data_IF_744247464784
#
_entry.id   IF_744247464784
#
_cell.length_a   1.000
_cell.length_b   1.000
_cell.length_c   1.000
_cell.angle_alpha   90.00
_cell.angle_beta   90.00
_cell.angle_gamma   90.00
#
_symmetry.space_group_name_H-M   'P 1'
#
loop_
_entity.id
_entity.type
_entity.pdbx_description
1 polymer ?
#
# COMPACT_ATOMS: atom_id res chain seq x y z
N UNK A 1 18.17 -13.83 11.09
CA UNK A 1 17.55 -14.11 9.54
C UNK A 1 17.07 -12.99 9.12
N UNK A 2 15.86 -12.32 9.59
CA UNK A 2 14.63 -11.22 9.35
C UNK A 2 15.70 -9.78 9.19
N UNK A 3 16.82 -9.53 10.04
CA UNK A 3 17.38 -8.41 10.03
C UNK A 3 18.21 -8.22 8.89
N UNK A 4 18.84 -9.68 8.92
CA UNK A 4 19.89 -9.79 8.03
C UNK A 4 20.23 -9.79 6.95
N UNK A 5 18.89 -9.94 6.34
CA UNK A 5 18.50 -10.04 5.11
C UNK A 5 17.21 -8.48 4.73
N UNK A 6 17.12 -7.85 5.72
CA UNK A 6 17.04 -6.25 5.39
C UNK A 6 18.11 -5.59 5.11
N UNK A 7 19.33 -5.92 5.36
CA UNK A 7 20.15 -5.46 5.54
C UNK A 7 21.01 -5.83 3.63
N UNK A 8 20.56 -7.08 3.55
CA UNK A 8 21.02 -7.40 1.89
C UNK A 8 20.04 -6.47 1.13
N UNK A 9 19.02 -6.19 1.44
CA UNK A 9 17.87 -5.43 0.66
C UNK A 9 18.24 -3.93 0.87
N UNK A 10 19.11 -3.53 1.99
CA UNK A 10 19.52 -1.90 1.65
C UNK A 10 20.46 -1.87 0.89
N UNK A 11 21.51 -3.23 0.74
CA UNK A 11 22.68 -3.16 -0.38
C UNK A 11 22.35 -3.15 -1.60
N UNK A 12 21.37 -3.54 -1.79
CA UNK A 12 20.39 -3.87 -3.21
C UNK A 12 19.71 -2.18 -3.45
N UNK A 13 19.25 -1.43 -2.33
CA UNK A 13 18.47 -0.67 -2.88
C UNK A 13 19.39 0.73 -2.59
N UNK A 14 20.98 0.28 -2.39
CA UNK A 14 21.95 1.49 -3.07
C UNK A 14 21.86 2.01 -4.36
N UNK A 15 21.87 3.30 -4.50
CA UNK A 15 21.96 3.81 -5.54
C UNK A 15 23.27 3.64 -6.72
N UNK A 16 22.96 3.03 -8.06
CA UNK A 16 23.67 2.86 -8.40
C UNK A 16 24.58 4.41 -9.29
N UNK A 17 25.54 4.44 -9.78
CA UNK A 17 26.78 5.15 -9.52
C UNK A 17 25.99 5.90 -10.41
N UNK A 18 25.44 7.61 -10.88
CA UNK A 18 24.78 8.30 -11.35
C UNK A 18 25.33 8.81 -13.00
N UNK A 19 24.78 8.12 -14.30
CA UNK A 19 25.12 9.43 -14.90
C UNK A 19 23.68 10.60 -15.08
N UNK A 20 24.33 11.55 -14.42
CA UNK A 20 22.99 12.64 -14.39
C UNK A 20 22.85 13.76 -15.56
N UNK A 21 21.39 13.46 -15.79
CA UNK A 21 20.62 14.46 -16.53
C UNK A 21 19.30 14.65 -16.72
N UNK A 22 18.83 13.26 -16.41
CA UNK A 22 16.94 13.46 -16.11
C UNK A 22 16.20 13.89 -15.26
N UNK A 23 16.81 14.01 -13.53
CA UNK A 23 16.30 14.03 -12.64
C UNK A 23 15.14 15.35 -12.37
N UNK A 24 15.32 16.18 -13.19
CA UNK A 24 14.49 17.40 -12.76
C UNK A 24 13.06 17.37 -13.57
N UNK A 25 12.69 16.29 -14.94
CA UNK A 25 11.21 16.40 -14.73
C UNK A 25 10.49 15.39 -13.77
N UNK A 26 10.71 14.14 -13.18
CA UNK A 26 10.42 13.17 -12.70
C UNK A 26 9.98 13.67 -10.83
N UNK A 27 10.49 14.41 -10.51
CA UNK A 27 10.20 15.21 -9.17
C UNK A 27 9.55 16.10 -9.53
N UNK A 28 9.48 17.28 -10.74
CA UNK A 28 8.14 18.33 -10.63
C UNK A 28 6.99 17.38 -11.13
N UNK A 29 6.88 15.61 -11.40
CA UNK A 29 5.45 15.27 -11.26
C UNK A 29 4.99 15.12 -10.11
N UNK A 30 6.05 14.77 -9.04
CA UNK A 30 6.03 13.74 -7.81
C UNK A 30 4.73 14.44 -6.80
N UNK A 31 4.06 15.85 -7.46
CA UNK A 31 3.30 16.54 -6.53
C UNK A 31 1.79 16.83 -7.21
N UNK A 32 1.32 15.85 -8.01
CA UNK A 32 -0.26 16.00 -8.80
C UNK A 32 -0.85 15.03 -7.88
N UNK A 33 -1.69 15.54 -7.68
CA UNK A 33 -3.31 14.65 -6.96
C UNK A 33 -4.15 14.21 -8.50
N UNK A 34 -4.11 13.32 -7.58
CA UNK A 34 -4.57 12.53 -9.11
C UNK A 34 -6.10 12.66 -8.78
N UNK A 35 -7.31 12.31 -9.84
CA UNK A 35 -8.50 12.57 -9.62
C UNK A 35 -9.69 11.71 -9.11
N UNK A 36 -9.02 10.07 -9.67
CA UNK A 36 -10.07 8.70 -8.76
C UNK A 36 -8.73 8.14 -8.11
N UNK A 37 -7.25 8.39 -8.22
CA UNK A 37 -6.61 7.87 -7.44
C UNK A 37 -6.03 8.52 -6.38
N UNK A 38 -6.81 8.24 -5.10
CA UNK A 38 -6.47 8.79 -3.87
C UNK A 38 -4.84 8.52 -3.21
N UNK A 39 -4.78 9.96 -2.14
CA UNK A 39 -3.14 9.42 -1.61
C UNK A 39 -2.15 8.65 -2.56
N UNK A 40 -1.97 9.15 -4.18
CA UNK A 40 -1.27 9.06 -4.56
C UNK A 40 0.18 9.81 -4.30
N UNK A 41 1.32 9.40 -4.31
CA UNK A 41 2.63 10.21 -4.18
C UNK A 41 3.98 9.06 -4.19
N UNK A 42 4.95 9.57 -4.57
CA UNK A 42 6.39 9.42 -4.25
C UNK A 42 6.54 8.58 -2.90
N UNK A 43 7.32 7.86 -2.38
CA UNK A 43 7.82 7.40 -1.26
C UNK A 43 9.02 8.01 -1.16
N UNK A 44 9.53 8.74 0.17
CA UNK A 44 10.73 10.16 -0.08
C UNK A 44 11.67 9.18 0.23
N UNK A 45 12.97 9.48 -0.13
CA UNK A 45 14.32 8.22 -0.15
C UNK A 45 14.34 7.31 -1.32
N UNK A 46 13.22 7.18 -1.74
CA UNK A 46 13.01 5.85 -2.79
C UNK A 46 12.60 5.83 -4.14
N UNK A 47 13.68 6.68 -4.83
CA UNK A 47 13.30 7.05 -6.08
C UNK A 47 12.58 5.57 -7.25
N UNK A 48 11.29 6.12 -8.06
CA UNK A 48 11.09 5.08 -8.32
C UNK A 48 9.82 4.40 -7.59
N UNK A 49 9.75 4.38 -6.15
CA UNK A 49 8.39 3.84 -5.47
C UNK A 49 7.17 4.95 -5.39
N UNK A 50 6.11 4.84 -5.60
CA UNK A 50 4.79 5.56 -5.21
C UNK A 50 3.89 4.74 -4.36
N UNK A 51 2.97 5.09 -3.89
CA UNK A 51 1.83 4.66 -2.88
C UNK A 51 1.03 4.96 -3.34
N UNK A 52 -0.28 4.80 -2.98
CA UNK A 52 -1.96 5.14 -3.23
C UNK A 52 -2.85 4.22 -2.68
N UNK A 53 -3.68 4.75 -2.46
CA UNK A 53 -5.09 4.24 -2.58
C UNK A 53 -5.58 3.15 -3.82
N UNK A 54 -6.68 2.51 -3.66
CA UNK A 54 -6.83 2.02 -4.79
C UNK A 54 -7.17 2.73 -6.03
N UNK A 55 -7.45 1.72 -7.08
CA UNK A 55 -6.99 1.92 -8.70
C UNK A 55 -8.28 2.13 -9.24
N UNK A 56 -9.58 1.23 -8.62
CA UNK A 56 -10.69 1.13 -9.22
C UNK A 56 -11.36 2.33 -10.04
N UNK A 57 -10.97 2.97 -9.32
CA UNK A 57 -11.77 4.63 -9.62
C UNK A 57 -11.14 5.45 -10.53
N UNK A 58 -9.58 4.80 -10.83
CA UNK A 58 -8.77 5.73 -11.95
C UNK A 58 -9.56 6.33 -13.01
N UNK A 59 -9.25 7.67 -13.59
CA UNK A 59 -9.99 7.96 -14.36
C UNK A 59 -9.10 8.00 -15.66
N UNK A 60 -9.57 8.45 -17.27
CA UNK A 60 -8.60 8.49 -18.09
C UNK A 60 -7.03 9.19 -17.89
N UNK A 61 -7.18 10.48 -17.56
CA UNK A 61 -6.07 11.07 -17.02
C UNK A 61 -4.98 10.26 -15.77
N UNK A 62 -6.09 10.24 -14.95
CA UNK A 62 -4.96 8.92 -13.86
C UNK A 62 -4.01 7.85 -14.80
N UNK A 63 -5.28 7.21 -15.70
CA UNK A 63 -4.51 5.85 -16.18
C UNK A 63 -3.45 6.59 -16.80
N UNK A 64 -3.23 7.38 -17.86
CA UNK A 64 -1.92 8.32 -18.63
C UNK A 64 -1.58 8.48 -18.03
N UNK A 65 -1.18 9.21 -17.05
CA UNK A 65 -0.36 9.81 -15.58
C UNK A 65 0.56 8.37 -15.44
N UNK A 66 -0.58 7.31 -14.64
CA UNK A 66 0.39 6.25 -14.19
C UNK A 66 1.39 5.58 -15.05
N UNK A 67 0.88 5.54 -16.24
CA UNK A 67 1.52 4.42 -17.35
C UNK A 67 2.63 5.49 -17.53
N UNK A 68 2.79 6.33 -18.43
CA UNK A 68 3.51 7.40 -19.41
C UNK A 68 4.19 8.51 -18.55
N UNK A 69 3.46 9.30 -17.73
CA UNK A 69 4.45 10.26 -16.94
C UNK A 69 4.78 9.66 -15.56
N UNK A 70 3.98 8.77 -14.78
CA UNK A 70 5.13 8.36 -13.35
C UNK A 70 5.56 7.04 -14.17
N UNK A 71 5.39 6.20 -14.92
CA UNK A 71 5.92 4.91 -15.71
C UNK A 71 6.34 4.03 -14.94
N UNK A 72 5.02 3.75 -14.22
CA UNK A 72 4.18 2.53 -13.31
C UNK A 72 4.53 1.41 -14.12
N UNK A 73 5.59 0.26 -14.21
CA UNK A 73 5.28 -0.73 -14.45
C UNK A 73 5.37 -2.00 -13.73
N UNK A 74 5.15 -2.15 -12.60
CA UNK A 74 4.85 -2.67 -11.27
C UNK A 74 4.08 -2.37 -10.31
N UNK A 75 3.03 -3.00 -10.09
CA UNK A 75 1.92 -3.00 -8.87
C UNK A 75 1.78 -4.11 -8.01
N UNK A 76 2.14 -3.33 -6.59
CA UNK A 76 2.13 -4.30 -5.42
C UNK A 76 0.30 -4.48 -4.76
N UNK A 77 -0.45 -4.98 -4.68
CA UNK A 77 -1.69 -4.78 -4.15
C UNK A 77 -1.72 -5.65 -3.20
N UNK A 78 -1.43 -5.01 -1.60
CA UNK A 78 -1.71 -5.36 -0.78
C UNK A 78 -3.18 -6.31 0.13
N UNK A 79 -4.06 -6.12 -1.00
CA UNK A 79 -5.48 -6.17 -0.37
C UNK A 79 -6.08 -8.04 -0.74
N UNK A 80 -6.12 -8.61 0.28
CA UNK A 80 -6.98 -9.51 0.01
C UNK A 80 -7.99 -9.38 -1.49
N UNK A 81 -8.75 -11.09 -1.47
CA UNK A 81 -9.70 -11.19 -2.75
C UNK A 81 -10.96 -10.39 -2.44
N UNK A 82 -11.35 -10.45 -1.15
CA UNK A 82 -12.90 -9.70 -0.99
C UNK A 82 -12.67 -8.31 -1.10
N UNK A 83 -11.58 -8.12 -0.31
CA UNK A 83 -11.44 -6.37 -0.47
C UNK A 83 -11.25 -6.19 -2.49
N UNK A 84 -10.47 -6.85 -2.83
CA UNK A 84 -10.42 -6.60 -4.90
C UNK A 84 -11.94 -6.49 -5.25
N UNK A 85 -12.52 -7.85 -4.69
CA UNK A 85 -13.52 -8.00 -5.22
C UNK A 85 -14.71 -7.24 -5.10
N UNK A 86 -14.95 -6.43 -3.73
CA UNK A 86 -15.58 -5.22 -3.57
C UNK A 86 -15.24 -4.22 -3.98
N UNK A 87 -14.18 -3.77 -4.53
CA UNK A 87 -13.22 -2.74 -5.27
C UNK A 87 -13.74 -2.85 -6.64
N UNK A 88 -13.93 -3.55 -7.24
CA UNK A 88 -14.31 -4.21 -8.84
C UNK A 88 -15.94 -4.26 -9.26
N UNK A 89 -16.61 -4.57 -8.07
CA UNK A 89 -18.37 -4.02 -8.13
C UNK A 89 -18.57 -2.86 -8.25
N UNK A 90 -17.28 -1.89 -7.65
CA UNK A 90 -17.86 -0.53 -8.43
C UNK A 90 -16.92 0.30 -8.89
N UNK A 91 -15.41 -0.14 -9.51
CA UNK A 91 -14.93 0.27 -10.51
C UNK A 91 -15.04 0.65 -11.68
N UNK A 92 -14.59 1.88 -11.82
CA UNK A 92 -15.04 2.89 -13.35
C UNK A 92 -14.61 1.95 -14.80
N UNK A 93 -14.66 1.80 -15.82
CA UNK A 93 -14.41 1.31 -16.87
C UNK A 93 -13.03 1.11 -17.17
N UNK A 94 -12.97 2.66 -16.89
CA UNK A 94 -11.16 3.00 -16.73
C UNK A 94 -9.95 2.36 -16.06
N UNK A 95 -10.54 2.37 -14.85
CA UNK A 95 -9.92 1.29 -13.88
C UNK A 95 -10.04 0.44 -14.22
N UNK A 96 -10.76 -0.47 -14.38
CA UNK A 96 -10.86 -2.20 -14.47
C UNK A 96 -10.00 -2.16 -16.29
N UNK A 97 -10.30 -1.32 -17.61
CA UNK A 97 -9.10 -1.61 -17.83
C UNK A 97 -7.65 -1.31 -17.96
N UNK A 98 -7.19 -0.53 -16.93
CA UNK A 98 -6.37 -0.11 -16.37
C UNK A 98 -5.52 -1.87 -15.46
N UNK A 99 -6.88 -1.80 -14.52
CA UNK A 99 -6.03 -3.03 -13.76
C UNK A 99 -5.95 -4.41 -14.35
N UNK A 100 -6.91 -4.72 -15.51
CA UNK A 100 -7.02 -5.91 -16.60
C UNK A 100 -5.52 -5.61 -17.70
N UNK A 101 -4.99 -4.92 -17.81
CA UNK A 101 -4.03 -4.11 -18.56
C UNK A 101 -2.19 -4.99 -17.41
N UNK A 102 -2.23 -4.84 -16.34
CA UNK A 102 -1.70 -4.90 -15.34
C UNK A 102 -1.26 -6.70 -15.38
N UNK A 103 -2.99 -7.15 -14.90
CA UNK A 103 -2.81 -8.41 -14.42
C UNK A 103 -2.02 -9.30 -16.01
N UNK A 104 -2.73 -9.08 -17.21
CA UNK A 104 -2.59 -10.02 -18.78
C UNK A 104 -1.26 -9.06 -19.01
N UNK A 105 -0.72 -9.01 -18.71
CA UNK A 105 1.16 -8.41 -18.87
C UNK A 105 1.39 -7.65 -20.01
N UNK A 106 0.22 -6.88 -20.08
CA UNK A 106 0.18 -5.70 -21.31
C UNK A 106 1.96 -5.47 -22.01
N UNK A 107 1.73 -5.14 -22.71
CA UNK A 107 3.35 -4.62 -23.58
C UNK A 107 3.48 -3.09 -23.31
N UNK A 108 4.48 -2.76 -23.12
CA UNK A 108 4.74 -1.03 -23.26
C UNK A 108 5.74 -0.62 -24.60
N UNK A 109 5.32 0.98 -25.06
CA UNK A 109 5.81 0.87 -26.53
C UNK A 109 5.12 1.83 -27.20
N UNK A 110 4.93 2.55 -28.45
CA UNK A 110 4.95 3.53 -29.21
C UNK A 110 3.31 3.46 -29.78
N UNK A 111 2.80 2.23 -29.69
CA UNK A 111 1.33 2.10 -29.48
C UNK A 111 0.59 1.01 -28.62
N UNK A 112 0.89 0.99 -27.31
CA UNK A 112 0.55 0.00 -26.39
C UNK A 112 -0.07 1.34 -25.43
N UNK A 113 -1.05 0.44 -24.72
CA UNK A 113 -1.94 1.42 -23.84
C UNK A 113 -0.69 2.51 -22.65
N UNK A 114 0.68 1.90 -22.49
CA UNK A 114 1.90 2.37 -21.70
C UNK A 114 2.23 2.50 -23.15
N UNK A 115 2.37 3.89 -23.56
CA UNK A 115 3.18 3.86 -24.79
C UNK A 115 4.81 4.52 -24.55
N UNK A 116 5.38 4.54 -23.22
CA UNK A 116 6.49 5.37 -22.50
C UNK A 116 7.52 4.12 -22.54
N UNK A 117 8.69 3.95 -23.19
CA UNK A 117 9.66 2.98 -23.02
C UNK A 117 9.20 1.55 -23.16
N UNK A 118 9.75 0.66 -22.63
CA UNK A 118 9.71 -1.29 -23.03
C UNK A 118 9.69 -2.10 -22.09
N UNK A 119 9.25 -2.83 -22.16
CA UNK A 119 8.92 -3.68 -21.32
C UNK A 119 7.21 -4.54 -21.32
N UNK A 120 6.61 -4.94 -19.88
CA UNK A 120 5.42 -5.43 -19.43
C UNK A 120 5.17 -4.57 -18.52
N UNK A 121 3.50 -4.50 -18.38
CA UNK A 121 3.03 -4.09 -16.69
C UNK A 121 2.67 -5.06 -15.89
N UNK A 122 3.11 -5.45 -15.05
CA UNK A 122 2.77 -6.52 -14.11
C UNK A 122 1.77 -5.90 -12.87
N UNK A 123 1.23 -6.96 -11.83
CA UNK A 123 0.62 -6.81 -10.75
C UNK A 123 0.42 -7.98 -10.06
N UNK A 124 1.13 -7.95 -8.97
CA UNK A 124 1.15 -8.66 -8.13
C UNK A 124 0.14 -8.57 -6.72
N UNK A 125 -0.56 -9.81 -6.36
CA UNK A 125 -1.17 -9.47 -5.26
C UNK A 125 -0.14 -9.89 -4.00
N UNK A 126 -0.52 -9.50 -3.13
CA UNK A 126 0.61 -9.62 -2.11
C UNK A 126 -0.54 -9.47 -0.65
N UNK A 127 -0.88 -10.39 0.08
CA UNK A 127 -2.03 -9.89 0.80
C UNK A 127 -1.17 -9.82 2.31
N UNK A 128 -1.25 -8.73 2.78
CA UNK A 128 -0.54 -8.11 4.28
C UNK A 128 -1.63 -8.29 5.53
N UNK A 129 -2.31 -8.64 5.05
CA UNK A 129 -3.83 -8.95 6.10
C UNK A 129 -4.75 -9.94 5.47
N UNK A 130 -4.01 -10.94 4.71
CA UNK A 130 -4.96 -12.30 4.09
C UNK A 130 -5.42 -13.18 5.64
N UNK A 131 -5.34 -13.15 6.18
CA UNK A 131 -5.78 -13.84 7.65
C UNK A 131 -6.54 -12.62 8.42
N UNK A 132 -7.45 -12.30 8.46
CA UNK A 132 -8.62 -11.43 9.25
C UNK A 132 -8.30 -12.35 10.57
N UNK A 133 -8.54 -13.62 10.81
CA UNK A 133 -8.65 -14.00 12.10
C UNK A 133 -7.35 -14.34 12.72
N UNK A 134 -6.53 -14.89 11.97
CA UNK A 134 -4.99 -14.08 12.74
C UNK A 134 -4.70 -12.86 13.51
N UNK A 135 -5.00 -11.94 12.59
CA UNK A 135 -5.20 -10.65 12.86
C UNK A 135 -5.85 -10.90 14.90
N UNK A 136 -6.64 -11.06 14.50
CA UNK A 136 -8.02 -10.93 15.54
C UNK A 136 -7.49 -12.11 17.06
N UNK A 137 -6.73 -13.14 16.29
CA UNK A 137 -5.68 -13.68 17.27
C UNK A 137 -4.60 -13.29 18.50
N UNK A 138 -3.81 -12.72 17.15
CA UNK A 138 -2.62 -12.01 17.81
C UNK A 138 -2.88 -10.67 18.52
N UNK A 139 -4.36 -9.73 18.35
CA UNK A 139 -4.83 -9.00 19.23
C UNK A 139 -5.06 -9.68 20.43
N UNK A 140 -6.31 -10.52 20.15
CA UNK A 140 -6.60 -11.16 21.47
C UNK A 140 -5.40 -11.91 22.78
N UNK A 141 -3.86 -12.14 21.62
CA UNK A 141 -3.21 -12.43 22.74
C UNK A 141 -2.49 -11.75 23.76
N UNK A 142 -2.57 -10.11 23.07
CA UNK A 142 -2.31 -9.25 23.92
C UNK A 142 -3.00 -8.69 24.56
N UNK A 143 -4.36 -8.84 24.74
CA UNK A 143 -5.23 -8.32 25.47
C UNK A 143 -4.66 -8.40 27.37
N UNK A 144 -5.27 -8.11 28.50
CA UNK A 144 -5.41 -8.07 29.57
C UNK A 144 -6.03 -9.51 29.80
N UNK A 145 -5.29 -10.20 31.03
CA UNK A 145 -5.47 -11.45 31.36
C UNK A 145 -7.47 -11.96 31.39
N UNK A 146 -7.95 -10.86 32.52
CA UNK A 146 -9.19 -10.96 32.08
C UNK A 146 -10.16 -11.17 30.77
N UNK A 147 -9.98 -10.09 29.84
CA UNK A 147 -10.77 -9.41 28.90
C UNK A 147 -9.77 -10.83 27.60
N UNK A 148 -8.94 -11.76 27.78
CA UNK A 148 -8.29 -12.51 27.05
C UNK A 148 -8.75 -13.74 27.55
N UNK A 149 -9.19 -14.04 28.60
CA UNK A 149 -10.45 -15.21 29.38
C UNK A 149 -11.46 -15.06 28.92
N UNK A 150 -12.17 -13.77 28.58
CA UNK A 150 -13.50 -13.72 28.43
C UNK A 150 -13.27 -13.61 26.94
N UNK A 151 -12.22 -13.24 25.77
CA UNK A 151 -12.26 -13.61 24.43
C UNK A 151 -12.65 -15.20 24.23
N UNK A 152 -11.56 -16.10 25.04
CA UNK A 152 -11.11 -17.31 24.74
C UNK A 152 -12.80 -18.06 25.54
N UNK A 153 -13.15 -17.62 25.81
CA UNK A 153 -14.42 -17.58 26.05
C UNK A 153 -15.80 -17.90 24.77
N UNK A 154 -15.78 -16.84 24.93
CA UNK A 154 -16.80 -16.49 24.11
C UNK A 154 -16.29 -17.09 22.31
N UNK A 155 -15.00 -16.93 21.96
CA UNK A 155 -14.47 -17.87 20.47
C UNK A 155 -15.48 -18.78 20.57
N UNK A 156 -15.94 -19.57 21.65
CA UNK A 156 -16.21 -21.18 21.53
C UNK A 156 -17.76 -20.90 21.51
N UNK A 157 -18.87 -20.09 22.58
CA UNK A 157 -19.80 -19.98 22.50
C UNK A 157 -20.36 -18.51 21.90
N UNK A 158 -20.20 -17.67 21.66
CA UNK A 158 -20.42 -16.65 20.73
C UNK A 158 -19.28 -15.61 19.82
N UNK A 159 -19.19 -15.89 18.38
CA UNK A 159 -18.01 -15.12 17.60
C UNK A 159 -18.68 -13.99 17.31
N UNK A 160 -19.73 -13.76 17.54
CA UNK A 160 -19.90 -12.02 17.11
C UNK A 160 -19.55 -11.12 18.44
N UNK A 161 -19.48 -11.55 19.59
CA UNK A 161 -19.35 -11.34 20.89
C UNK A 161 -17.60 -10.97 20.71
N UNK A 162 -16.86 -12.31 20.71
CA UNK A 162 -15.56 -12.60 20.20
C UNK A 162 -14.94 -11.40 19.70
N UNK A 163 -15.36 -11.24 17.97
CA UNK A 163 -14.79 -10.56 17.23
C UNK A 163 -15.18 -9.10 17.49
N UNK A 164 -16.38 -8.62 18.23
CA UNK A 164 -16.83 -7.46 18.71
C UNK A 164 -16.23 -6.67 20.05
N UNK A 165 -15.51 -7.59 21.07
CA UNK A 165 -14.69 -7.52 21.91
C UNK A 165 -12.84 -7.46 21.43
N UNK A 166 -12.90 -7.95 20.24
CA UNK A 166 -11.42 -7.80 19.96
C UNK A 166 -11.43 -6.83 19.41
N UNK A 167 -12.22 -6.30 18.24
CA UNK A 167 -12.46 -5.39 17.68
C UNK A 167 -12.30 -3.52 18.36
N UNK A 168 -13.17 -3.63 19.29
CA UNK A 168 -13.29 -2.62 20.42
C UNK A 168 -11.72 -2.22 20.89
N UNK A 169 -10.99 -3.78 21.60
CA UNK A 169 -9.76 -3.29 22.14
C UNK A 169 -8.93 -3.22 20.88
N UNK A 170 -8.62 -3.68 19.31
CA UNK A 170 -8.10 -3.06 18.09
C UNK A 170 -8.52 -1.53 18.05
N UNK A 171 -9.56 -0.63 18.01
CA UNK A 171 -9.73 0.56 18.10
C UNK A 171 -9.22 0.87 19.28
N UNK A 172 -9.04 0.47 20.50
CA UNK A 172 -9.37 1.13 21.95
C UNK A 172 -7.39 1.16 21.66
N UNK A 173 -6.23 0.23 21.35
CA UNK A 173 -5.12 0.42 21.64
C UNK A 173 -4.70 1.22 19.79
N UNK A 174 -5.55 1.90 19.53
CA UNK A 174 -5.25 2.65 18.65
C UNK A 174 -3.70 1.79 17.47
N UNK A 175 -2.78 2.73 16.39
CA UNK A 175 -2.25 2.60 15.57
C UNK A 175 -1.42 1.69 15.82
N UNK A 176 -1.23 1.73 17.30
CA UNK A 176 0.54 1.07 17.34
C UNK A 176 -0.22 -0.73 17.99
N UNK A 177 -1.44 -0.99 18.43
CA UNK A 177 -1.79 -2.26 18.42
C UNK A 177 -1.87 -3.10 17.03
N UNK A 178 -2.50 -2.18 16.05
CA UNK A 178 -2.84 -2.49 14.92
C UNK A 178 -1.52 -2.97 14.01
N UNK A 179 -0.79 -2.04 14.32
CA UNK A 179 0.76 -2.09 13.08
C UNK A 179 1.33 -3.71 13.63
N UNK A 180 1.74 -3.35 15.19
CA UNK A 180 2.26 -4.71 15.80
C UNK A 180 1.77 -5.90 15.11
N UNK A 181 0.00 -6.19 15.41
CA UNK A 181 -0.54 -7.33 15.20
C UNK A 181 0.00 -7.05 14.05
N UNK A 182 -0.28 -6.62 13.36
CA UNK A 182 -0.46 -6.66 11.25
C UNK A 182 1.26 -7.49 10.71
N UNK A 183 2.65 -6.81 11.52
CA UNK A 183 3.39 -7.41 11.59
C UNK A 183 3.60 -8.74 11.63
N UNK A 184 3.07 -9.12 12.91
CA UNK A 184 3.19 -10.22 13.36
C UNK A 184 2.24 -11.44 13.06
N UNK A 185 0.93 -10.93 12.27
CA UNK A 185 0.12 -12.35 12.01
C UNK A 185 0.46 -12.80 10.69
N UNK A 186 0.99 -11.92 9.94
CA UNK A 186 1.41 -11.92 8.39
C UNK A 186 2.99 -12.99 8.07
N UNK A 187 2.66 -13.85 8.09
CA UNK A 187 3.73 -14.96 7.72
C UNK A 187 4.99 -13.96 6.72
N UNK A 188 6.39 -14.27 7.83
CA UNK A 188 7.74 -13.73 7.23
C UNK A 188 7.59 -13.91 5.71
N UNK A 189 7.30 -14.63 4.90
CA UNK A 189 7.28 -14.95 3.40
C UNK A 189 6.97 -13.85 2.68
N UNK A 190 5.60 -13.66 3.14
CA UNK A 190 4.78 -12.90 2.78
C UNK A 190 5.21 -10.76 2.92
N UNK A 191 6.04 -10.62 3.49
CA UNK A 191 6.27 -9.32 4.31
C UNK A 191 7.89 -9.26 2.86
N UNK A 192 8.63 -10.82 3.28
CA UNK A 192 9.75 -10.56 2.25
C UNK A 192 9.48 -10.58 0.64
N UNK A 193 8.13 -11.22 0.32
CA UNK A 193 7.96 -11.28 -1.45
C UNK A 193 7.76 -9.73 -1.51
N UNK A 194 6.60 -8.54 -0.13
CA UNK A 194 6.18 -7.52 -0.50
C UNK A 194 7.14 -6.40 -0.40
N UNK A 195 8.93 -6.39 0.43
CA UNK A 195 9.81 -5.85 0.25
C UNK A 195 10.35 -5.68 -1.06
N UNK A 196 10.24 -7.22 -1.44
CA UNK A 196 11.55 -7.66 -2.72
C UNK A 196 10.45 -7.21 -4.13
N UNK A 197 9.23 -7.30 -4.18
CA UNK A 197 9.01 -6.84 -5.51
C UNK A 197 8.84 -5.47 -5.36
N UNK A 198 8.75 -4.79 -4.28
CA UNK A 198 8.87 -3.26 -3.65
C UNK A 198 9.90 -2.46 -4.16
N UNK A 199 11.24 -2.99 -3.98
CA UNK A 199 12.25 -2.58 -4.19
C UNK A 199 12.69 -3.18 -5.55
N UNK A 200 12.12 -3.91 -6.45
CA UNK A 200 13.00 -4.04 -7.45
C UNK A 200 13.00 -3.43 -8.55
N UNK A 201 13.37 -1.74 -8.85
CA UNK A 201 12.84 -1.05 -10.06
C UNK A 201 13.67 -1.53 -11.14
N UNK A 202 14.40 -2.23 -11.45
CA UNK A 202 14.80 -2.86 -12.89
C UNK A 202 13.97 -2.49 -14.21
N UNK A 203 12.82 -2.73 -13.54
CA UNK A 203 11.64 -2.88 -14.96
C UNK A 203 10.96 -1.72 -14.95
N UNK A 204 11.16 -1.10 -14.08
CA UNK A 204 10.62 0.61 -14.34
C UNK A 204 10.02 1.19 -12.73
N UNK A 205 8.83 2.01 -12.78
CA UNK A 205 8.73 2.30 -11.46
C UNK A 205 7.47 1.35 -11.02
N UNK A 206 7.65 1.59 -9.44
CA UNK A 206 6.35 0.79 -8.54
C UNK A 206 5.36 1.55 -7.82
N UNK A 207 3.96 1.06 -7.79
CA UNK A 207 3.05 1.33 -7.25
C UNK A 207 2.99 0.61 -6.02
N UNK A 208 3.02 0.70 -4.56
CA UNK A 208 2.11 -0.33 -3.77
C UNK A 208 0.97 0.34 -3.02
N UNK A 209 0.05 -0.11 -2.85
CA UNK A 209 -1.17 0.51 -2.52
C UNK A 209 -1.87 -0.80 -1.92
N UNK A 210 -3.07 -0.27 -1.44
CA UNK A 210 -3.89 -0.84 -0.42
C UNK A 210 -5.74 -0.45 -0.44
N UNK A 211 -6.50 -0.45 -0.03
CA UNK A 211 -7.68 0.19 -0.03
C UNK A 211 -7.90 1.45 -0.01
N UNK A 212 -7.20 2.63 1.22
CA UNK A 212 -6.92 4.02 1.66
C UNK A 212 -5.47 4.22 1.27
N UNK A 213 -4.19 3.31 0.66
CA UNK A 213 -2.80 3.65 0.95
C UNK A 213 -2.44 4.09 2.10
N UNK A 214 -2.89 3.77 2.93
CA UNK A 214 -3.00 4.36 4.73
C UNK A 214 -2.18 3.47 5.49
N UNK A 215 -2.37 2.16 5.98
CA UNK A 215 -2.24 1.80 6.97
C UNK A 215 -0.64 0.28 6.07
N UNK A 216 -1.39 -0.71 5.61
CA UNK A 216 -0.50 -1.75 4.80
C UNK A 216 0.21 -0.96 3.83
N UNK A 217 -0.09 -0.06 3.22
CA UNK A 217 0.96 0.46 2.29
C UNK A 217 1.93 1.48 2.98
N UNK A 218 1.62 2.01 4.26
CA UNK A 218 2.64 2.90 5.22
C UNK A 218 3.18 2.14 5.96
N UNK A 219 2.76 0.91 6.63
CA UNK A 219 3.82 0.02 7.32
C UNK A 219 5.14 -0.47 6.24
N UNK A 220 4.35 -0.91 5.00
CA UNK A 220 5.41 -1.46 3.74
C UNK A 220 6.41 0.08 3.32
N UNK A 221 5.62 0.90 2.91
CA UNK A 221 6.99 1.85 2.67
C UNK A 221 7.97 2.52 3.74
N UNK A 222 7.34 2.31 5.20
CA UNK A 222 7.84 2.65 6.51
C UNK A 222 9.18 1.76 6.80
N UNK A 223 8.86 0.12 6.53
CA UNK A 223 9.72 -0.36 5.95
C UNK A 223 11.03 -0.01 5.39
N UNK A 224 11.04 0.04 4.34
CA UNK A 224 11.35 0.23 2.91
C UNK A 224 12.23 1.48 3.36
N UNK A 225 11.83 2.67 3.63
CA UNK A 225 12.57 3.85 4.01
C UNK A 225 13.43 3.23 5.26
N UNK A 226 13.08 2.83 6.34
CA UNK A 226 13.81 2.48 7.41
C UNK A 226 15.11 1.80 7.01
N UNK A 227 15.10 0.81 5.93
CA UNK A 227 15.38 0.24 5.34
C UNK A 227 17.37 0.51 4.36
N UNK A 228 16.48 1.91 4.14
CA UNK A 228 17.59 2.82 3.67
C UNK A 228 18.30 3.58 4.36
N UNK A 229 17.60 3.73 6.02
CA UNK A 229 18.61 4.75 6.99
C UNK A 229 17.67 5.81 6.95
N UNK A 230 16.57 6.34 6.48
CA UNK A 230 15.48 7.38 6.97
C UNK A 230 15.54 7.56 8.38
N UNK A 231 15.63 8.29 8.98
CA UNK A 231 15.14 8.86 10.21
C UNK A 231 13.67 8.55 10.77
N UNK A 232 13.33 7.87 11.77
CA UNK A 232 12.08 7.68 12.39
C UNK A 232 10.96 8.93 12.29
N UNK A 233 11.83 10.19 12.78
CA UNK A 233 10.64 11.60 12.61
C UNK A 233 10.57 11.73 10.72
N UNK A 234 11.10 11.49 10.61
CA UNK A 234 10.98 11.52 8.38
C UNK A 234 9.76 10.53 7.91
N UNK A 235 10.31 9.30 8.35
CA UNK A 235 8.93 8.67 8.15
C UNK A 235 8.04 8.35 8.89
N UNK A 236 7.76 9.13 9.72
CA UNK A 236 6.38 9.34 11.15
C UNK A 236 5.78 10.52 10.08
N UNK A 237 6.71 11.53 9.65
CA UNK A 237 6.00 12.85 8.91
C UNK A 237 5.17 12.46 7.76
N UNK A 238 6.27 11.58 6.79
CA UNK A 238 5.40 11.06 5.56
C UNK A 238 4.18 10.55 5.83
N UNK A 239 4.69 9.30 6.51
CA UNK A 239 3.54 8.52 6.94
C UNK A 239 1.99 9.22 7.53
N UNK A 240 2.38 10.50 8.09
CA UNK A 240 1.20 10.97 8.44
C UNK A 240 0.73 12.02 7.82
N UNK A 241 1.20 12.11 6.51
CA UNK A 241 0.81 13.41 5.14
C UNK A 241 -0.76 11.96 4.67
N UNK A 242 -0.62 10.51 5.27
CA UNK A 242 -1.78 9.96 4.41
C UNK A 242 -3.13 10.17 4.80
N UNK A 243 -3.06 10.97 6.23
CA UNK A 243 -5.04 11.31 7.11
C UNK A 243 -4.47 13.14 6.08
N UNK A 244 -3.81 13.73 6.15
CA UNK A 244 -4.43 14.82 4.98
C UNK A 244 -5.28 15.00 3.65
N UNK A 245 -4.82 13.78 2.72
CA UNK A 245 -4.45 13.77 1.70
C UNK A 245 -6.06 12.68 1.14
N UNK A 246 -6.32 12.26 2.58
CA UNK A 246 -7.62 11.61 2.55
C UNK A 246 -8.52 12.20 3.28
N UNK A 247 -8.19 13.09 4.29
CA UNK A 247 -9.32 14.36 4.46
C UNK A 247 -9.49 15.19 3.31
N UNK A 248 -8.60 15.57 2.39
CA UNK A 248 -9.35 16.97 1.60
C UNK A 248 -10.01 15.96 0.32
N UNK A 249 -10.41 14.86 0.21
CA UNK A 249 -11.20 14.54 -0.58
C UNK A 249 -12.77 14.06 -0.16
N UNK A 250 -13.00 14.61 0.94
CA UNK A 250 -14.39 15.17 1.83
C UNK A 250 -14.69 16.11 1.45
N UNK A 251 -14.59 17.09 0.75
CA UNK A 251 -14.83 18.47 0.89
C UNK A 251 -15.79 18.39 -0.15
N UNK A 252 -17.43 18.72 0.24
CA UNK A 252 -18.24 18.29 -0.75
C UNK A 252 -19.62 17.72 0.16
N UNK A 253 -20.56 18.52 0.64
CA UNK A 253 -21.78 18.21 0.91
C UNK A 253 -21.84 18.48 2.14
N UNK A 254 -22.50 19.52 2.99
CA UNK A 254 -22.85 19.37 3.85
C UNK A 254 -23.64 21.13 4.75
N UNK A 255 -24.70 21.57 3.64
CA UNK A 255 -25.27 22.92 4.15
C UNK A 255 -26.33 22.59 5.61
N UNK A 256 -26.45 23.53 6.63
CA UNK A 256 -26.82 23.36 7.34
C UNK A 256 -27.31 24.60 8.23
N UNK A 257 -28.12 24.95 7.31
CA UNK A 257 -28.54 27.02 8.55
C UNK A 257 -30.46 26.16 9.17
N UNK A 258 -29.89 26.86 9.91
CA UNK A 258 -31.38 26.39 10.82
C UNK A 258 -30.81 26.88 12.36
#
# INVERSE_FOLDING_TARGET
CFLLWLRTLALALAPAPMHNLLLSSAVAAACRSLEGVQNFRPVRSLPGLFRSASLEQATASDAAFLLDSARVRTIVDLRNDDEIARARATATPVGLSLLAAFDSGAAVGASCIASEGSGVLRRFQVPLLGDVDGLLDEVAARLPTAKRMEAALYRTVDMRRHDRLVYDALSQGKQQLLYTSMIASAPPAVWQQALSIAADRRSGNVLIHCARGKDRTGVLAALLQHAVGDAPEKIVEEYALSEVLLGEGGGGGGGGGG
#
